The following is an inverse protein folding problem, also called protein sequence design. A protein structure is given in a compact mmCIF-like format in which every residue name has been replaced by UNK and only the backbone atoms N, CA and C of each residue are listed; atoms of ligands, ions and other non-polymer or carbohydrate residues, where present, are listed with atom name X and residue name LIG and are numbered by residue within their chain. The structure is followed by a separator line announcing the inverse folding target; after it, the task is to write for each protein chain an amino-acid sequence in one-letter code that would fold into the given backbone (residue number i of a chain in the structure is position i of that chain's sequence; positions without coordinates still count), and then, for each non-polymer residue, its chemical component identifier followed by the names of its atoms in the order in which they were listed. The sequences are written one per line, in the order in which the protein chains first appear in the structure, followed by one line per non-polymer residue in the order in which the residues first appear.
data_IF_680446748271
#
_entry.id   IF_680446748271
#
_cell.length_a   1.000
_cell.length_b   1.000
_cell.length_c   1.000
_cell.angle_alpha   90.00
_cell.angle_beta   90.00
_cell.angle_gamma   90.00
#
_symmetry.space_group_name_H-M   'P 1'
#
loop_
_entity.id
_entity.type
_entity.pdbx_description
1 polymer ?
#
# COMPACT_ATOMS: atom_id res chain seq x y z
N UNK A 1 -7.21 -46.34 3.58
CA UNK A 1 -6.29 -45.51 3.25
C UNK A 1 -6.56 -44.23 3.26
N UNK A 2 -6.05 -43.24 4.53
CA UNK A 2 -6.77 -41.72 4.69
C UNK A 2 -5.64 -40.89 3.74
N UNK A 3 -5.78 -41.22 2.78
CA UNK A 3 -4.34 -40.31 1.78
C UNK A 3 -4.76 -38.27 2.38
N UNK A 4 -3.62 -38.08 2.62
CA UNK A 4 -3.22 -36.82 3.21
C UNK A 4 -4.06 -35.88 2.16
N UNK A 5 -5.07 -34.90 2.81
CA UNK A 5 -5.82 -33.82 2.05
C UNK A 5 -4.38 -33.10 1.05
N UNK A 6 -3.22 -32.50 1.86
CA UNK A 6 -2.63 -31.98 1.25
C UNK A 6 -2.28 -32.91 -0.51
N UNK A 7 -1.68 -34.10 -0.53
CA UNK A 7 -1.95 -34.43 -1.63
C UNK A 7 -2.86 -35.14 -1.97
N UNK A 8 -4.03 -34.99 -1.95
CA UNK A 8 -5.02 -34.81 -2.93
C UNK A 8 -5.18 -33.18 -3.46
N UNK A 9 -4.93 -32.52 -2.91
CA UNK A 9 -4.42 -30.85 -3.29
C UNK A 9 -3.92 -31.14 -4.33
N UNK A 10 -2.74 -31.15 -4.15
CA UNK A 10 -1.35 -31.59 -4.97
C UNK A 10 -1.93 -32.12 -6.25
N UNK A 11 -2.31 -33.43 -6.50
CA UNK A 11 -2.88 -34.25 -7.19
C UNK A 11 -3.80 -33.87 -7.88
N UNK A 12 -4.85 -33.32 -7.59
CA UNK A 12 -5.77 -32.34 -8.53
C UNK A 12 -5.23 -30.99 -9.17
N UNK A 13 -4.71 -30.49 -8.81
CA UNK A 13 -3.79 -29.01 -9.44
C UNK A 13 -3.10 -29.88 -10.15
N UNK A 14 -2.08 -30.29 -9.82
CA UNK A 14 -1.10 -31.21 -11.41
C UNK A 14 -2.18 -31.83 -12.01
N UNK A 15 -3.51 -32.49 -11.57
CA UNK A 15 -4.11 -33.26 -12.85
C UNK A 15 -4.75 -31.77 -13.94
N UNK A 16 -5.16 -30.66 -13.42
CA UNK A 16 -5.84 -30.08 -14.14
C UNK A 16 -4.81 -28.55 -14.39
N UNK A 17 -3.60 -29.01 -14.09
CA UNK A 17 -2.70 -28.18 -14.31
C UNK A 17 -2.68 -26.16 -14.28
N UNK A 18 -3.37 -26.41 -12.24
CA UNK A 18 -4.22 -25.25 -12.02
C UNK A 18 -3.26 -24.29 -12.54
N UNK A 19 -1.87 -24.35 -11.86
CA UNK A 19 -1.38 -23.42 -11.55
C UNK A 19 -0.62 -22.41 -12.93
N UNK A 20 -0.49 -23.19 -14.10
CA UNK A 20 -0.30 -22.58 -15.24
C UNK A 20 -1.53 -22.36 -16.07
N UNK A 21 -2.74 -22.69 -15.98
CA UNK A 21 -3.92 -22.29 -16.07
C UNK A 21 -4.21 -20.39 -15.25
N UNK A 22 -3.53 -20.63 -14.73
CA UNK A 22 -3.80 -19.62 -13.45
C UNK A 22 -2.96 -18.63 -14.04
N UNK A 23 -1.94 -18.49 -14.45
CA UNK A 23 -0.77 -17.69 -15.04
C UNK A 23 -1.39 -17.35 -16.34
N UNK A 24 -1.63 -18.32 -17.21
CA UNK A 24 -2.41 -17.99 -18.61
C UNK A 24 -3.42 -17.11 -18.46
N UNK A 25 -4.36 -17.44 -17.45
CA UNK A 25 -5.67 -16.49 -17.40
C UNK A 25 -4.96 -14.79 -16.90
N UNK A 26 -4.10 -14.93 -16.01
CA UNK A 26 -3.49 -13.94 -15.15
C UNK A 26 -2.84 -12.92 -16.22
N UNK A 27 -2.17 -13.32 -17.11
CA UNK A 27 -1.89 -13.14 -18.34
C UNK A 27 -2.53 -12.27 -19.16
N UNK A 28 -3.67 -12.92 -19.34
CA UNK A 28 -4.79 -12.81 -20.83
C UNK A 28 -5.44 -11.42 -19.58
N UNK A 29 -5.96 -11.14 -18.61
CA UNK A 29 -6.69 -10.65 -18.19
C UNK A 29 -5.63 -8.74 -17.63
N UNK A 30 -4.28 -9.49 -17.51
CA UNK A 30 -3.65 -8.35 -17.57
C UNK A 30 -3.40 -7.51 -18.99
N UNK A 31 -3.22 -8.57 -20.05
CA UNK A 31 -3.09 -7.94 -20.88
C UNK A 31 -4.55 -6.79 -21.31
N UNK A 32 -5.89 -7.25 -20.97
CA UNK A 32 -6.67 -6.75 -21.51
C UNK A 32 -6.63 -5.71 -21.02
N UNK A 33 -6.66 -5.50 -19.17
CA UNK A 33 -6.93 -4.39 -18.35
C UNK A 33 -5.77 -3.48 -18.44
N UNK A 34 -4.37 -3.78 -18.86
CA UNK A 34 -3.43 -2.78 -18.91
C UNK A 34 -3.54 -1.57 -19.47
N UNK A 35 -3.98 -1.39 -20.40
CA UNK A 35 -4.17 -0.15 -20.95
C UNK A 35 -5.08 1.09 -19.93
N UNK A 36 -5.55 0.88 -18.70
CA UNK A 36 -6.09 1.75 -17.93
C UNK A 36 -5.34 1.85 -16.88
N UNK A 37 -5.07 3.35 -16.98
CA UNK A 37 -4.23 4.12 -15.88
C UNK A 37 -4.06 3.79 -14.63
N UNK A 38 -5.60 3.95 -14.68
CA UNK A 38 -5.79 3.62 -12.91
C UNK A 38 -5.91 1.80 -12.17
N UNK A 39 -5.62 0.67 -13.09
CA UNK A 39 -5.77 -0.46 -12.96
C UNK A 39 -4.86 -0.95 -11.97
N UNK A 40 -3.62 -0.47 -11.71
CA UNK A 40 -2.73 -0.95 -11.05
C UNK A 40 -2.31 0.23 -9.41
N UNK A 41 -3.32 1.05 -9.66
CA UNK A 41 -3.38 1.48 -8.47
C UNK A 41 -2.08 2.38 -8.35
N UNK A 42 -1.47 3.03 -9.43
CA UNK A 42 0.05 3.69 -9.31
C UNK A 42 1.08 2.42 -10.15
N UNK A 43 1.02 1.23 -9.73
CA UNK A 43 2.32 0.62 -10.05
C UNK A 43 2.49 0.91 -11.50
N UNK A 44 3.53 0.62 -12.59
CA UNK A 44 3.89 0.20 -13.75
C UNK A 44 3.98 -0.86 -13.39
N UNK A 45 3.92 -2.15 -14.89
CA UNK A 45 3.79 -3.17 -15.10
C UNK A 45 5.16 -4.23 -14.40
N UNK A 46 6.21 -3.39 -15.09
CA UNK A 46 7.74 -3.35 -14.25
C UNK A 46 7.68 -3.84 -12.89
N UNK A 47 7.10 -2.82 -12.44
CA UNK A 47 7.24 -3.16 -10.92
C UNK A 47 6.62 -3.87 -10.37
N UNK A 48 6.06 -4.85 -10.72
CA UNK A 48 5.09 -5.82 -10.28
C UNK A 48 5.76 -7.00 -10.61
N UNK A 49 6.13 -8.03 -9.41
CA UNK A 49 6.18 -9.36 -9.61
C UNK A 49 5.58 -9.98 -8.98
N UNK A 50 4.71 -10.74 -10.04
CA UNK A 50 4.16 -11.82 -9.57
C UNK A 50 4.44 -13.33 -9.40
N UNK A 51 4.23 -13.92 -8.33
CA UNK A 51 4.80 -14.92 -7.52
C UNK A 51 3.60 -16.00 -7.35
N UNK A 52 3.54 -17.04 -7.77
CA UNK A 52 3.03 -18.40 -7.39
C UNK A 52 2.71 -18.24 -5.67
N UNK A 53 1.83 -17.84 -5.01
CA UNK A 53 1.49 -18.13 -3.57
C UNK A 53 0.84 -19.88 -3.34
N UNK A 54 0.16 -20.35 -4.30
CA UNK A 54 -0.30 -21.73 -3.96
C UNK A 54 -1.37 -22.35 -3.90
N UNK A 55 -2.26 -23.48 -3.83
CA UNK A 55 -3.69 -23.60 -3.85
C UNK A 55 -4.04 -23.76 -2.32
N UNK A 56 -5.39 -23.48 -2.54
CA UNK A 56 -6.27 -23.87 -1.30
C UNK A 56 -7.51 -24.40 -1.69
N UNK A 57 -8.35 -25.09 -0.60
CA UNK A 57 -9.52 -25.38 -0.89
C UNK A 57 -10.47 -24.25 -0.50
N UNK A 58 -11.37 -23.97 -0.88
CA UNK A 58 -12.36 -22.84 -0.57
C UNK A 58 -13.68 -23.46 -0.31
N UNK A 59 -13.97 -24.10 0.69
CA UNK A 59 -15.16 -24.58 1.53
C UNK A 59 -15.73 -23.88 2.43
N UNK A 60 -16.62 -22.72 1.32
CA UNK A 60 -17.46 -21.94 1.62
C UNK A 60 -18.93 -22.26 2.40
N UNK A 61 -19.83 -21.99 3.48
CA UNK A 61 -20.99 -22.31 3.61
C UNK A 61 -22.16 -23.18 2.51
N UNK A 62 -22.31 -24.01 3.47
CA UNK A 62 -23.47 -24.92 2.85
C UNK A 62 -24.16 -24.53 1.67
N UNK A 63 -24.39 -23.49 0.92
CA UNK A 63 -24.90 -22.75 -0.28
C UNK A 63 -24.03 -22.55 -1.02
N UNK A 64 -23.15 -22.83 -1.26
CA UNK A 64 -21.85 -22.14 -2.30
C UNK A 64 -20.67 -24.02 -2.60
N UNK A 65 -21.01 -24.03 -3.69
CA UNK A 65 -20.11 -25.29 -4.15
C UNK A 65 -18.81 -25.07 -3.79
N UNK A 66 -17.94 -26.06 -3.37
CA UNK A 66 -16.84 -25.94 -3.10
C UNK A 66 -15.55 -25.52 -4.19
N UNK A 67 -14.61 -25.02 -4.04
CA UNK A 67 -13.20 -24.76 -5.01
C UNK A 67 -12.52 -24.88 -4.56
N UNK A 68 -10.97 -25.11 -5.58
CA UNK A 68 -10.10 -25.07 -5.50
C UNK A 68 -9.63 -23.42 -5.49
N UNK A 69 -9.07 -22.54 -4.96
CA UNK A 69 -8.39 -21.53 -5.58
C UNK A 69 -7.04 -21.71 -5.95
N UNK A 70 -6.77 -21.13 -6.76
CA UNK A 70 -5.38 -20.96 -7.39
C UNK A 70 -4.66 -19.19 -6.86
N UNK A 71 -3.75 -18.93 -5.98
CA UNK A 71 -3.36 -18.14 -5.98
C UNK A 71 -1.98 -17.16 -6.34
N UNK A 72 -1.36 -15.96 -6.95
CA UNK A 72 -0.33 -15.36 -7.74
C UNK A 72 -0.19 -14.38 -6.74
N UNK A 73 0.32 -14.06 -6.42
CA UNK A 73 0.75 -12.85 -5.07
C UNK A 73 1.69 -11.80 -6.03
N UNK A 74 1.55 -10.45 -5.75
CA UNK A 74 2.10 -9.65 -6.63
C UNK A 74 2.94 -8.81 -5.86
N UNK A 75 4.23 -8.61 -5.67
CA UNK A 75 5.34 -8.09 -4.97
C UNK A 75 5.96 -6.76 -6.27
N UNK A 76 6.42 -6.19 -4.80
CA UNK A 76 7.53 -4.78 -5.72
C UNK A 76 8.66 -5.23 -4.91
N UNK A 77 9.72 -4.62 -5.46
CA UNK A 77 11.55 -5.36 -5.30
C UNK A 77 12.13 -4.88 -3.45
N UNK A 78 10.92 -4.01 -2.99
CA UNK A 78 11.13 -3.25 -1.99
C UNK A 78 10.30 -3.96 -0.94
N UNK A 79 9.12 -4.93 -1.35
CA UNK A 79 8.42 -4.65 0.01
C UNK A 79 8.23 -6.65 -0.14
N UNK A 80 8.41 -6.74 1.21
CA UNK A 80 8.16 -8.17 1.97
C UNK A 80 6.90 -8.98 1.85
N UNK A 81 6.05 -7.75 1.66
CA UNK A 81 4.50 -8.13 1.43
C UNK A 81 3.97 -7.84 0.02
N UNK A 82 3.03 -9.19 -0.11
CA UNK A 82 2.66 -8.71 -1.27
C UNK A 82 1.57 -7.40 -1.38
N UNK A 83 1.55 -6.63 -2.18
CA UNK A 83 0.60 -5.40 -2.83
C UNK A 83 -0.30 -5.49 -3.70
N UNK A 84 -0.29 -7.11 -4.20
CA UNK A 84 -2.08 -7.39 -4.66
C UNK A 84 -1.71 -9.02 -4.72
N UNK A 85 -2.91 -9.36 -5.19
CA UNK A 85 -3.05 -10.26 -5.77
C UNK A 85 -4.11 -10.78 -6.69
N UNK A 86 -3.84 -12.47 -8.19
CA UNK A 86 -4.88 -12.48 -8.44
C UNK A 86 -5.14 -13.90 -8.33
N UNK A 87 -6.60 -14.50 -7.82
CA UNK A 87 -7.09 -15.73 -7.59
C UNK A 87 -7.72 -16.27 -8.72
N UNK A 88 -7.41 -17.12 -9.03
CA UNK A 88 -8.49 -18.19 -9.99
C UNK A 88 -9.08 -19.36 -9.22
N UNK A 89 -10.50 -19.33 -9.28
CA UNK A 89 -11.22 -20.07 -8.86
C UNK A 89 -11.87 -21.36 -9.61
N UNK A 90 -11.70 -22.08 -9.05
CA UNK A 90 -11.95 -23.91 -10.16
C UNK A 90 -13.43 -24.63 -9.27
N UNK A 91 -14.04 -25.40 -10.21
CA UNK A 91 -14.68 -26.44 -9.34
C UNK A 91 -13.99 -27.46 -9.11
N UNK A 92 -13.94 -28.63 -8.67
CA UNK A 92 -14.25 -30.41 -8.75
C UNK A 92 -13.81 -30.66 -9.97
N UNK A 93 -14.25 -30.38 -10.95
CA UNK A 93 -14.00 -30.61 -12.33
C UNK A 93 -12.70 -29.46 -13.15
N UNK A 94 -12.16 -28.54 -12.83
CA UNK A 94 -11.45 -28.59 -13.18
C UNK A 94 -11.78 -26.97 -13.83
N UNK A 95 -13.05 -26.82 -14.14
CA UNK A 95 -13.57 -25.59 -14.57
C UNK A 95 -13.53 -24.22 -13.82
N UNK A 96 -13.15 -23.31 -14.85
CA UNK A 96 -12.92 -22.09 -13.90
C UNK A 96 -14.64 -21.46 -13.50
N UNK A 97 -14.61 -20.98 -12.45
CA UNK A 97 -15.62 -20.63 -11.93
C UNK A 97 -15.99 -18.67 -11.84
N UNK A 98 -14.68 -18.58 -11.03
CA UNK A 98 -14.57 -17.01 -11.08
C UNK A 98 -13.04 -16.84 -11.23
N UNK A 99 -12.50 -15.23 -11.40
CA UNK A 99 -11.17 -15.03 -11.04
C UNK A 99 -11.34 -13.35 -10.46
N UNK A 100 -10.19 -13.32 -9.73
CA UNK A 100 -10.09 -11.92 -8.78
C UNK A 100 -9.41 -11.41 -9.06
N UNK A 101 -8.87 -9.86 -9.66
CA UNK A 101 -7.78 -9.12 -9.41
C UNK A 101 -7.96 -7.93 -8.42
N UNK A 102 -7.13 -8.11 -7.73
CA UNK A 102 -7.26 -7.25 -6.26
C UNK A 102 -5.48 -6.54 -6.18
N UNK A 103 -5.65 -5.20 -6.28
CA UNK A 103 -4.47 -4.56 -5.75
C UNK A 103 -4.87 -3.86 -4.16
N UNK A 104 -4.33 -4.01 -2.99
CA UNK A 104 -4.73 -3.72 -1.84
C UNK A 104 -3.73 -2.25 -1.35
N UNK A 105 -2.90 -2.63 -2.01
CA UNK A 105 -1.98 -1.22 -1.16
C UNK A 105 -1.53 -0.25 -2.55
N UNK A 106 -1.77 0.83 -2.48
CA UNK A 106 -1.34 1.81 -3.48
C UNK A 106 -0.30 2.23 -3.36
N UNK A 107 0.87 3.18 -4.72
CA UNK A 107 2.06 2.83 -4.45
C UNK A 107 2.74 3.99 -3.95
N UNK A 108 1.62 5.13 -4.18
CA UNK A 108 1.85 6.46 -3.66
C UNK A 108 1.84 6.33 -1.81
N UNK A 109 0.84 5.24 -1.62
CA UNK A 109 0.66 4.76 0.29
C UNK A 109 2.01 4.46 0.09
N UNK A 110 2.61 3.46 -0.13
CA UNK A 110 3.65 2.93 0.60
C UNK A 110 5.24 3.75 0.27
N UNK A 111 4.69 4.61 -0.60
CA UNK A 111 6.43 5.73 -0.85
C UNK A 111 6.30 6.65 0.36
N UNK A 112 5.06 7.12 0.79
CA UNK A 112 4.82 7.99 1.81
C UNK A 112 5.00 7.40 3.37
N UNK A 113 4.74 5.61 3.39
CA UNK A 113 4.83 5.47 4.47
C UNK A 113 6.56 4.74 4.60
N UNK A 114 7.32 4.63 3.31
CA UNK A 114 9.04 4.29 3.74
C UNK A 114 9.45 5.83 3.81
N UNK A 115 9.11 6.97 3.24
CA UNK A 115 9.54 8.35 3.46
C UNK A 115 9.63 8.81 5.21
N UNK A 116 8.08 7.84 5.63
CA UNK A 116 7.92 7.75 7.12
C UNK A 116 8.90 7.33 7.62
N UNK A 117 9.30 6.18 7.48
CA UNK A 117 10.39 5.56 8.30
C UNK A 117 11.56 5.96 7.63
N UNK A 118 12.10 6.51 7.04
CA UNK A 118 13.24 7.35 6.33
C UNK A 118 13.60 8.71 7.46
N UNK A 119 12.38 9.54 7.42
CA UNK A 119 12.58 10.11 8.53
C UNK A 119 13.14 9.79 9.92
N UNK A 120 11.96 8.47 10.64
CA UNK A 120 12.21 8.01 11.96
C UNK A 120 13.53 7.76 12.34
N UNK A 121 14.77 7.60 11.01
CA UNK A 121 15.92 7.19 11.31
C UNK A 121 17.15 8.11 10.91
N UNK A 122 16.22 9.42 10.46
CA UNK A 122 17.16 10.51 10.84
C UNK A 122 16.63 11.12 12.10
N UNK A 123 15.76 10.83 12.71
CA UNK A 123 15.79 11.68 13.83
C UNK A 123 16.53 12.08 15.30
N UNK A 124 17.14 12.91 15.07
CA UNK A 124 18.23 13.07 16.29
C UNK A 124 17.36 12.86 18.16
N UNK A 125 17.44 12.11 18.64
CA UNK A 125 16.97 11.75 19.89
C UNK A 125 17.18 12.98 20.54
N UNK A 126 17.65 13.91 20.50
CA UNK A 126 17.68 15.16 21.46
C UNK A 126 15.69 15.69 21.26
N UNK A 127 15.64 15.98 20.22
CA UNK A 127 14.31 16.28 19.83
C UNK A 127 12.92 15.77 20.41
N UNK A 128 13.23 14.54 20.60
CA UNK A 128 12.15 13.70 21.18
C UNK A 128 12.25 14.37 23.17
N UNK A 129 12.86 14.96 23.34
CA UNK A 129 12.40 15.80 24.77
C UNK A 129 11.66 16.80 24.28
N UNK A 130 10.85 16.78 25.31
CA UNK A 130 9.39 17.70 25.39
C UNK A 130 9.75 19.28 25.49
N UNK A 131 11.14 19.82 26.14
CA UNK A 131 11.63 20.82 26.57
C UNK A 131 12.41 21.49 25.64
N UNK A 132 12.39 21.17 23.94
CA UNK A 132 12.91 21.19 23.14
C UNK A 132 12.02 22.10 22.15
N UNK A 133 12.87 22.77 21.53
CA UNK A 133 11.82 23.79 20.24
C UNK A 133 11.41 23.05 19.12
N UNK A 134 12.25 21.80 18.84
CA UNK A 134 12.01 20.75 17.71
C UNK A 134 10.92 19.45 17.90
N UNK A 135 10.36 19.87 19.36
CA UNK A 135 9.48 18.70 19.70
C UNK A 135 8.07 18.97 19.41
N UNK A 136 7.42 20.14 19.13
CA UNK A 136 6.33 20.18 18.55
C UNK A 136 6.39 19.45 16.77
N UNK A 137 7.39 19.53 16.28
CA UNK A 137 7.98 19.94 14.77
C UNK A 137 7.69 18.18 14.96
N UNK A 138 8.21 17.37 15.16
CA UNK A 138 9.04 15.32 15.58
C UNK A 138 7.32 15.43 15.69
N UNK A 139 6.55 15.92 16.67
CA UNK A 139 5.12 15.24 16.90
C UNK A 139 4.41 15.53 16.18
N UNK A 140 3.86 16.48 15.43
CA UNK A 140 3.25 16.56 14.09
C UNK A 140 3.58 15.74 13.11
N UNK A 141 5.09 15.81 12.97
CA UNK A 141 5.38 14.65 11.79
C UNK A 141 4.95 13.08 12.13
N UNK A 142 4.98 12.57 13.37
CA UNK A 142 4.65 11.64 14.07
C UNK A 142 3.50 11.40 14.08
N UNK A 143 2.49 12.31 14.01
CA UNK A 143 1.16 12.18 14.38
C UNK A 143 0.54 12.10 12.66
N UNK A 144 0.99 13.11 11.76
CA UNK A 144 0.56 12.84 10.75
C UNK A 144 0.88 11.46 9.83
N UNK A 145 2.11 10.79 9.91
CA UNK A 145 2.44 9.52 9.11
C UNK A 145 1.47 8.72 9.94
N UNK A 146 1.74 8.63 10.99
CA UNK A 146 0.79 7.86 11.98
C UNK A 146 -0.89 7.43 11.52
N UNK A 147 -1.56 8.80 11.91
CA UNK A 147 -3.18 8.56 11.12
C UNK A 147 -3.03 8.63 9.42
N UNK A 148 -1.95 9.32 8.75
CA UNK A 148 -2.26 9.00 7.28
C UNK A 148 -2.26 7.49 7.66
N UNK A 149 -1.31 6.19 7.64
CA UNK A 149 -1.37 4.81 7.73
C UNK A 149 -2.84 4.21 8.89
N UNK A 150 -3.39 4.67 9.41
CA UNK A 150 -5.14 4.87 10.05
C UNK A 150 -6.16 5.19 8.87
N UNK A 151 -5.07 5.72 7.56
CA UNK A 151 -6.61 6.24 6.80
C UNK A 151 -7.22 7.46 7.21
N UNK A 152 -6.81 8.02 7.68
CA UNK A 152 -7.53 9.07 9.21
C UNK A 152 -6.87 10.60 8.38
N UNK A 153 -7.16 10.71 6.99
CA UNK A 153 -6.64 11.81 6.01
C UNK A 153 -6.82 13.24 6.29
N UNK A 154 -8.08 13.54 6.37
CA UNK A 154 -8.48 15.07 7.39
C UNK A 154 -7.44 15.27 8.49
N UNK A 155 -7.48 14.39 9.75
CA UNK A 155 -6.66 14.39 10.67
C UNK A 155 -5.18 14.50 10.39
N UNK A 156 -4.62 13.84 9.37
CA UNK A 156 -3.58 13.60 8.75
C UNK A 156 -2.77 14.89 8.35
N UNK A 157 -3.83 15.40 7.67
CA UNK A 157 -3.48 16.84 6.45
C UNK A 157 -3.40 17.81 7.59
N UNK A 158 -4.41 18.43 9.02
CA UNK A 158 -4.14 19.06 9.54
C UNK A 158 -2.92 18.89 10.22
N UNK A 159 -2.14 18.02 10.60
CA UNK A 159 -0.91 17.71 11.02
C UNK A 159 0.28 18.02 10.52
N UNK A 160 -0.23 17.64 8.90
CA UNK A 160 1.18 18.24 7.95
C UNK A 160 1.23 19.77 7.99
N UNK A 161 0.06 20.32 7.99
CA UNK A 161 -0.29 21.77 7.90
C UNK A 161 0.61 22.35 9.36
N UNK A 162 0.16 21.84 10.27
CA UNK A 162 1.00 22.35 11.47
C UNK A 162 2.14 21.87 11.63
N UNK A 163 2.49 21.02 10.64
CA UNK A 163 4.08 21.49 10.61
C UNK A 163 4.59 21.95 9.97
N UNK A 164 4.15 22.44 8.86
CA UNK A 164 4.73 23.39 7.96
C UNK A 164 4.75 24.71 8.54
N UNK A 165 3.59 24.75 8.93
CA UNK A 165 3.28 26.40 10.10
C UNK A 165 4.69 26.60 10.99
N UNK A 166 4.53 25.01 12.30
CA UNK A 166 5.84 25.34 13.14
C UNK A 166 6.84 25.22 12.74
N UNK A 167 7.74 24.73 11.33
CA UNK A 167 8.72 24.78 10.55
C UNK A 167 8.96 26.33 10.23
N UNK A 168 8.21 26.96 9.48
CA UNK A 168 7.97 28.32 9.23
C UNK A 168 8.51 29.42 10.56
N UNK A 169 7.74 29.22 11.90
CA UNK A 169 7.61 30.03 12.79
C UNK A 169 9.07 29.70 13.92
N UNK A 170 9.31 28.42 13.73
CA UNK A 170 10.22 28.26 14.40
C UNK A 170 11.70 28.42 13.90
N UNK A 171 12.08 28.29 12.41
CA UNK A 171 13.12 28.46 11.75
C UNK A 171 14.22 27.17 11.74
N UNK A 172 14.19 27.23 10.07
CA UNK A 172 15.14 25.95 9.78
C UNK A 172 16.17 25.92 10.42
N UNK A 173 17.15 26.39 10.46
CA UNK A 173 18.27 26.68 11.07
C UNK A 173 18.54 25.80 12.84
N UNK A 174 17.51 25.77 12.97
CA UNK A 174 17.33 24.92 14.69
C UNK A 174 17.22 23.53 14.43
N UNK A 175 17.59 22.73 12.58
CA UNK A 175 17.04 21.17 12.92
C UNK A 175 18.16 21.12 12.11
N UNK A 176 18.64 19.78 12.62
CA UNK A 176 19.49 19.20 11.41
C UNK A 176 19.53 18.84 10.14
N UNK A 177 20.45 19.26 9.13
CA UNK A 177 20.42 18.90 7.74
C UNK A 177 19.49 18.09 7.05
N UNK A 178 20.37 17.03 7.15
CA UNK A 178 19.35 15.45 6.70
C UNK A 178 17.93 15.35 7.19
N UNK A 179 17.51 15.72 8.87
CA UNK A 179 16.70 15.58 9.44
C UNK A 179 15.61 16.22 8.55
N UNK A 180 15.83 17.74 8.46
CA UNK A 180 15.16 18.98 7.75
C UNK A 180 14.83 18.51 6.11
N UNK A 181 15.97 18.29 5.46
CA UNK A 181 15.68 17.77 4.26
C UNK A 181 14.87 16.61 4.24
N UNK A 182 14.52 15.57 4.71
CA UNK A 182 13.64 14.22 4.76
C UNK A 182 12.38 14.52 5.01
N UNK A 183 12.17 15.60 5.82
CA UNK A 183 10.81 16.14 6.62
C UNK A 183 10.05 16.77 5.56
N UNK A 184 10.94 18.04 5.33
CA UNK A 184 10.13 18.82 3.95
C UNK A 184 9.78 17.40 2.97
N UNK A 185 10.51 16.85 2.45
CA UNK A 185 10.10 16.02 1.07
C UNK A 185 8.92 15.18 1.58
N UNK A 186 9.24 14.40 3.06
CA UNK A 186 7.65 14.23 3.09
C UNK A 186 6.51 14.80 3.15
N UNK A 187 6.38 16.00 4.14
CA UNK A 187 5.24 16.92 4.13
C UNK A 187 4.88 17.98 2.94
N UNK A 188 5.80 18.12 1.74
CA UNK A 188 5.41 18.23 0.18
C UNK A 188 4.21 17.06 -0.27
N UNK A 189 5.49 15.64 0.30
CA UNK A 189 4.38 14.35 -0.73
C UNK A 189 3.35 14.27 -0.29
N UNK A 190 3.02 14.51 1.50
CA UNK A 190 1.55 14.30 2.02
C UNK A 190 0.63 15.56 1.17
N UNK A 191 1.15 16.84 1.19
CA UNK A 191 0.18 17.78 0.92
C UNK A 191 -0.41 17.29 -0.59
N UNK A 192 0.38 17.03 -1.32
CA UNK A 192 0.64 16.45 -2.51
C UNK A 192 -0.85 15.86 -3.20
N UNK A 193 -0.33 14.72 -2.21
CA UNK A 193 -1.62 13.60 -2.31
C UNK A 193 -2.96 13.75 -1.46
N UNK A 194 -2.86 14.39 -0.71
CA UNK A 194 -4.54 14.82 0.09
C UNK A 194 -4.90 15.80 -1.34
N UNK A 195 -4.20 16.82 -1.98
CA UNK A 195 -4.79 17.20 -3.01
C UNK A 195 -5.21 16.58 -4.28
N UNK A 196 -4.40 15.94 -4.90
CA UNK A 196 -4.66 14.91 -5.99
C UNK A 196 -5.76 14.13 -5.87
N UNK A 197 -5.93 13.31 -4.67
CA UNK A 197 -6.84 12.88 -4.37
C UNK A 197 -7.92 13.08 -3.64
N UNK A 198 -7.91 14.62 -3.80
CA UNK A 198 -9.41 15.05 -2.84
C UNK A 198 -9.72 14.64 -1.55
N UNK A 199 -8.70 14.03 -0.55
CA UNK A 199 -8.55 13.19 0.58
C UNK A 199 -9.09 14.37 1.61
N UNK A 200 -9.16 15.56 1.35
CA UNK A 200 -8.96 16.52 2.80
C UNK A 200 -10.36 17.49 2.59
N UNK A 201 -10.98 18.10 3.61
CA UNK A 201 -12.01 19.07 3.29
C UNK A 201 -11.26 20.26 2.35
N UNK A 202 -12.23 21.06 1.59
CA UNK A 202 -12.15 22.66 0.74
C UNK A 202 -11.68 23.50 1.72
N UNK A 203 -11.77 23.70 2.61
CA UNK A 203 -11.56 24.16 4.15
C UNK A 203 -9.83 24.29 4.12
N UNK A 204 -9.25 22.70 4.43
CA UNK A 204 -7.89 22.68 4.44
C UNK A 204 -7.25 22.90 3.40
N UNK A 205 -7.66 22.43 2.24
CA UNK A 205 -6.91 23.11 0.78
C UNK A 205 -6.77 24.10 0.86
N UNK A 206 -7.78 25.28 1.60
CA UNK A 206 -7.60 26.56 1.50
C UNK A 206 -6.79 27.24 2.36
N UNK A 207 -6.30 26.22 3.53
CA UNK A 207 -5.52 26.56 4.52
C UNK A 207 -3.62 26.09 3.48
N UNK A 208 -4.02 24.88 3.02
CA UNK A 208 -2.81 24.71 1.93
C UNK A 208 -1.87 25.32 1.07
N UNK A 209 -2.91 26.50 0.75
CA UNK A 209 -2.85 27.52 -0.59
C UNK A 209 -2.69 28.99 0.62
N UNK A 210 -2.97 29.58 1.20
CA UNK A 210 -2.37 29.87 1.97
C UNK A 210 -0.99 30.33 2.76
N UNK A 211 -0.69 28.71 3.09
CA UNK A 211 1.01 28.86 3.11
C UNK A 211 2.39 29.10 2.37
N UNK A 212 1.73 29.08 0.56
CA UNK A 212 1.99 29.34 -0.19
C UNK A 212 2.62 30.55 -0.64
N UNK A 213 1.86 31.56 0.10
CA UNK A 213 2.20 32.98 0.05
C UNK A 213 3.23 33.81 1.36
#
# INVERSE_FOLDING_TARGET
MITDLAQQLADFCEKFKLKEKTFKCFEEFYSVNYENENFLNGYEKSELKPVFDGHRFNIQHSFFLPTVDTKISLYTENSMVPVGYYILETDYNGEIVDDFFVIEVEKYSIHIASHFRHINESLPVSYLRRNTIQYPFVSYLSLAGTLFMSKKFEASGRFVLRACVNLRETGEEHFEKEFLKKSKRFLKMMKNYYLEKQLISSKLKTDFESLGK
#
